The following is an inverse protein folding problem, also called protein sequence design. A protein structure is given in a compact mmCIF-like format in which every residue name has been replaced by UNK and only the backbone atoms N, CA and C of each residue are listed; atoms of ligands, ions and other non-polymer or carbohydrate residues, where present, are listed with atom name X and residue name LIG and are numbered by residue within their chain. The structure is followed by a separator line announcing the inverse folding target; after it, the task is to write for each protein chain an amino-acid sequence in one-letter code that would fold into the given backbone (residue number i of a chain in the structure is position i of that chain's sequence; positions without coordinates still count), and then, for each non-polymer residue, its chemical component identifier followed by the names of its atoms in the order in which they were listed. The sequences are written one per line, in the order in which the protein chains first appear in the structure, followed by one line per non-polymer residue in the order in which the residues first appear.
data_IF_438952994016
#
_entry.id   IF_438952994016
#
_cell.length_a   1.000
_cell.length_b   1.000
_cell.length_c   1.000
_cell.angle_alpha   90.00
_cell.angle_beta   90.00
_cell.angle_gamma   90.00
#
_symmetry.space_group_name_H-M   'P 1'
#
loop_
_entity.id
_entity.type
_entity.pdbx_description
1 polymer ?
#
# COMPACT_ATOMS: atom_id res chain seq x y z
N UNK A 1 -5.27 -33.27 10.98
CA UNK A 1 -4.71 -32.24 10.77
C UNK A 1 -4.87 -31.90 9.25
N UNK A 2 -6.11 -31.31 8.67
CA UNK A 2 -6.25 -31.41 8.27
C UNK A 2 -6.38 -29.53 7.40
N UNK A 3 -5.42 -29.39 6.97
CA UNK A 3 -5.32 -27.56 6.27
C UNK A 3 -7.14 -27.15 5.87
N UNK A 4 -7.38 -26.09 6.04
CA UNK A 4 -8.70 -25.54 5.70
C UNK A 4 -7.77 -24.61 4.53
N UNK A 5 -7.85 -25.07 3.21
CA UNK A 5 -7.78 -24.49 1.88
C UNK A 5 -8.55 -23.66 1.08
N UNK A 6 -8.24 -22.46 1.18
CA UNK A 6 -9.41 -22.15 0.62
C UNK A 6 -8.89 -22.05 -0.92
N UNK A 7 -10.32 -22.73 -2.13
CA UNK A 7 -10.07 -22.94 -3.39
C UNK A 7 -10.01 -21.48 -4.15
N UNK A 8 -8.87 -21.65 -4.94
CA UNK A 8 -8.78 -20.34 -6.33
C UNK A 8 -9.45 -21.22 -7.14
N UNK A 9 -10.90 -20.58 -7.44
CA UNK A 9 -10.86 -21.14 -8.61
C UNK A 9 -10.60 -20.09 -10.26
N UNK A 10 -9.41 -20.45 -10.89
CA UNK A 10 -9.22 -19.87 -12.12
C UNK A 10 -10.33 -20.53 -13.20
N UNK A 11 -11.27 -19.26 -13.87
CA UNK A 11 -11.99 -19.54 -14.73
C UNK A 11 -11.19 -18.78 -15.93
N UNK A 12 -10.96 -19.42 -16.67
CA UNK A 12 -10.05 -19.29 -18.52
C UNK A 12 -11.45 -18.74 -18.99
N UNK A 13 -11.56 -17.35 -19.32
CA UNK A 13 -12.28 -17.27 -20.35
C UNK A 13 -11.60 -16.76 -21.70
N UNK A 14 -11.69 -17.84 -22.94
CA UNK A 14 -10.93 -17.00 -23.87
C UNK A 14 -11.68 -15.96 -24.65
N UNK A 15 -11.50 -14.60 -24.25
CA UNK A 15 -11.59 -13.24 -24.87
C UNK A 15 -10.54 -13.32 -26.02
N UNK A 16 -10.88 -13.11 -27.39
CA UNK A 16 -9.13 -12.54 -28.57
C UNK A 16 -8.96 -11.24 -27.62
N UNK A 17 -7.48 -11.88 -27.35
CA UNK A 17 -6.48 -10.85 -26.56
C UNK A 17 -6.46 -11.43 -25.21
N UNK A 18 -6.08 -12.30 -24.69
CA UNK A 18 -5.91 -13.49 -23.44
C UNK A 18 -5.51 -12.35 -22.33
N UNK A 19 -6.50 -11.97 -21.98
CA UNK A 19 -6.82 -12.25 -20.43
C UNK A 19 -7.55 -12.80 -19.27
N UNK A 20 -6.41 -13.69 -18.83
CA UNK A 20 -7.01 -14.67 -17.47
C UNK A 20 -7.41 -13.81 -16.04
N UNK A 21 -8.51 -13.87 -16.19
CA UNK A 21 -9.34 -13.16 -14.76
C UNK A 21 -9.20 -14.51 -13.86
N UNK A 22 -8.20 -14.12 -12.66
CA UNK A 22 -8.53 -14.63 -11.58
C UNK A 22 -9.23 -14.42 -10.38
N UNK A 23 -10.71 -15.20 -10.09
CA UNK A 23 -11.26 -14.68 -9.10
C UNK A 23 -11.21 -15.51 -7.77
N UNK A 24 -10.79 -14.51 -6.68
CA UNK A 24 -10.47 -15.92 -6.03
C UNK A 24 -12.27 -15.42 -4.72
N UNK A 25 -12.40 -16.25 -4.85
CA UNK A 25 -14.05 -16.33 -3.66
C UNK A 25 -13.55 -16.80 -2.42
N UNK A 26 -13.93 -16.19 -1.17
CA UNK A 26 -13.27 -16.59 0.13
C UNK A 26 -14.24 -18.46 0.31
N UNK A 27 -13.74 -19.10 1.19
CA UNK A 27 -14.27 -20.29 1.73
C UNK A 27 -15.82 -20.53 1.95
N UNK A 28 -16.17 -19.22 2.55
CA UNK A 28 -17.39 -19.31 3.24
C UNK A 28 -18.58 -18.68 1.51
N UNK A 29 -18.14 -18.12 0.46
CA UNK A 29 -18.86 -18.16 -0.58
C UNK A 29 -19.44 -19.18 -1.11
N UNK A 30 -21.25 -18.73 -1.59
CA UNK A 30 -22.10 -19.99 -1.97
C UNK A 30 -21.58 -20.22 -3.37
N UNK A 31 -20.14 -19.94 -3.96
CA UNK A 31 -19.68 -20.55 -5.25
C UNK A 31 -18.73 -21.44 -4.39
N UNK A 32 -17.73 -21.36 -3.57
CA UNK A 32 -17.00 -22.01 -3.14
C UNK A 32 -17.34 -23.38 -2.05
N UNK A 33 -18.77 -22.91 -1.77
CA UNK A 33 -19.34 -24.32 -1.05
C UNK A 33 -20.47 -25.04 -2.08
N UNK A 34 -20.96 -24.83 -3.32
CA UNK A 34 -21.37 -25.38 -4.02
C UNK A 34 -20.02 -26.05 -4.99
N UNK A 35 -18.99 -25.67 -5.52
CA UNK A 35 -17.70 -26.43 -5.62
C UNK A 35 -17.41 -27.64 -4.81
N UNK A 36 -17.45 -27.01 -3.54
CA UNK A 36 -17.01 -28.27 -2.53
C UNK A 36 -18.14 -29.27 -2.43
N UNK A 37 -19.17 -29.07 -2.82
CA UNK A 37 -20.14 -29.77 -2.29
C UNK A 37 -20.20 -30.60 -4.12
N UNK A 38 -20.26 -30.69 -4.77
CA UNK A 38 -19.91 -31.06 -6.11
C UNK A 38 -19.13 -31.70 -6.20
N UNK A 39 -17.63 -31.58 -5.94
CA UNK A 39 -16.27 -32.37 -6.05
C UNK A 39 -16.79 -33.46 -4.73
N UNK A 40 -17.35 -33.58 -3.53
CA UNK A 40 -17.49 -34.47 -2.60
C UNK A 40 -19.03 -35.25 -3.21
N UNK A 41 -20.00 -35.26 -4.10
CA UNK A 41 -20.97 -35.89 -4.30
C UNK A 41 -20.69 -36.47 -5.35
N UNK A 42 -19.70 -36.17 -6.50
CA UNK A 42 -19.33 -36.95 -7.55
C UNK A 42 -17.74 -37.84 -7.25
N UNK A 43 -18.04 -38.84 -5.85
CA UNK A 43 -16.83 -39.59 -5.77
C UNK A 43 -16.05 -40.00 -7.44
N UNK A 44 -14.89 -40.38 -6.74
CA UNK A 44 -13.39 -40.49 -7.48
C UNK A 44 -14.16 -41.75 -8.96
N UNK A 45 -14.50 -41.25 -9.67
CA UNK A 45 -15.24 -42.52 -10.57
C UNK A 45 -14.96 -41.43 -11.98
N UNK A 46 -13.94 -41.87 -12.70
CA UNK A 46 -13.64 -41.05 -14.11
C UNK A 46 -14.29 -40.68 -15.24
N UNK A 47 -14.97 -39.96 -15.14
CA UNK A 47 -15.57 -39.74 -15.97
C UNK A 47 -16.12 -37.96 -16.16
N UNK A 48 -14.84 -36.99 -16.14
CA UNK A 48 -14.09 -35.81 -15.85
C UNK A 48 -14.61 -35.13 -16.97
N UNK A 49 -15.56 -35.37 -18.23
CA UNK A 49 -15.79 -34.82 -19.48
C UNK A 49 -17.55 -33.86 -19.02
N UNK A 50 -18.38 -34.57 -18.60
CA UNK A 50 -19.63 -34.42 -18.88
C UNK A 50 -19.81 -32.93 -18.22
N UNK A 51 -19.11 -32.60 -17.13
CA UNK A 51 -19.37 -31.50 -16.02
C UNK A 51 -18.24 -30.63 -16.59
N UNK A 52 -17.08 -30.78 -17.03
CA UNK A 52 -16.72 -29.57 -17.68
C UNK A 52 -17.41 -28.82 -18.84
N UNK A 53 -17.92 -29.50 -19.66
CA UNK A 53 -18.52 -29.32 -20.57
C UNK A 53 -20.42 -28.25 -20.25
N UNK A 54 -20.52 -28.89 -18.98
CA UNK A 54 -21.62 -27.91 -17.93
C UNK A 54 -21.29 -26.75 -17.60
N UNK A 55 -20.10 -26.39 -16.79
CA UNK A 55 -19.50 -25.67 -16.27
C UNK A 55 -19.07 -24.47 -17.37
N UNK A 56 -18.53 -25.12 -18.34
CA UNK A 56 -18.06 -24.77 -19.82
C UNK A 56 -18.97 -23.79 -20.46
N UNK A 57 -20.44 -24.62 -20.63
CA UNK A 57 -22.03 -24.14 -21.02
C UNK A 57 -22.74 -22.80 -20.05
N UNK A 58 -22.59 -23.16 -18.54
CA UNK A 58 -22.64 -22.07 -17.64
C UNK A 58 -21.54 -21.10 -17.60
N UNK A 59 -20.43 -21.09 -18.05
CA UNK A 59 -19.19 -20.02 -17.74
C UNK A 59 -19.68 -19.00 -18.86
N UNK A 60 -20.36 -18.89 -19.83
CA UNK A 60 -21.05 -17.82 -20.38
C UNK A 60 -22.21 -17.45 -20.30
N UNK A 61 -22.96 -17.93 -19.39
CA UNK A 61 -24.00 -16.77 -18.79
C UNK A 61 -22.94 -16.06 -17.11
N UNK A 62 -22.23 -16.84 -16.58
CA UNK A 62 -21.72 -15.87 -15.51
C UNK A 62 -20.35 -14.86 -16.31
N UNK A 63 -20.80 -14.61 -17.36
CA UNK A 63 -19.57 -13.47 -17.58
C UNK A 63 -20.41 -12.52 -17.09
N UNK A 64 -18.75 -11.98 -15.99
CA UNK A 64 -19.15 -10.96 -15.36
C UNK A 64 -19.23 -9.28 -15.83
N UNK A 65 -18.84 -9.61 -16.86
CA UNK A 65 -19.26 -8.32 -17.99
C UNK A 65 -20.38 -8.36 -18.76
N UNK A 66 -21.56 -9.91 -18.33
CA UNK A 66 -23.12 -9.56 -18.33
C UNK A 66 -23.81 -8.67 -17.52
N UNK A 67 -23.24 -8.55 -16.15
CA UNK A 67 -23.83 -7.99 -14.86
C UNK A 67 -23.65 -6.57 -14.82
N UNK A 68 -22.67 -5.84 -15.51
CA UNK A 68 -22.23 -4.90 -15.61
C UNK A 68 -23.72 -4.03 -15.57
N UNK A 69 -24.32 -3.00 -14.84
CA UNK A 69 -25.20 -2.33 -15.02
C UNK A 69 -25.38 -2.14 -16.08
N UNK A 70 -26.00 -1.93 -17.37
CA UNK A 70 -26.01 -0.52 -18.77
C UNK A 70 -26.22 0.36 -18.28
N UNK A 71 -26.85 0.93 -17.58
CA UNK A 71 -26.38 2.56 -16.48
C UNK A 71 -24.95 2.93 -16.73
N UNK A 72 -24.21 2.03 -16.16
CA UNK A 72 -22.47 1.95 -15.92
C UNK A 72 -21.98 1.88 -17.15
N UNK A 73 -22.07 1.15 -18.85
CA UNK A 73 -21.49 1.19 -20.10
C UNK A 73 -21.87 2.48 -21.13
N UNK A 74 -22.97 3.33 -20.30
CA UNK A 74 -23.38 4.21 -21.48
C UNK A 74 -23.10 5.43 -20.91
N UNK A 75 -22.58 5.83 -19.84
CA UNK A 75 -22.17 7.60 -18.95
C UNK A 75 -21.19 7.54 -18.71
N UNK A 76 -20.21 6.94 -18.90
CA UNK A 76 -18.93 7.82 -18.25
C UNK A 76 -17.88 8.56 -19.67
N UNK A 77 -18.59 9.71 -19.58
CA UNK A 77 -17.73 10.53 -20.78
C UNK A 77 -16.68 10.92 -19.99
N UNK A 78 -15.61 10.60 -20.57
CA UNK A 78 -13.98 10.67 -20.48
C UNK A 78 -14.15 12.19 -20.77
N UNK A 79 -14.08 13.17 -19.85
CA UNK A 79 -13.57 14.42 -20.28
C UNK A 79 -12.07 14.51 -19.96
N UNK A 80 -11.27 15.06 -20.67
CA UNK A 80 -9.90 15.64 -20.76
C UNK A 80 -9.71 16.94 -19.96
N UNK A 81 -8.89 17.06 -19.04
CA UNK A 81 -8.78 18.45 -18.46
C UNK A 81 -7.67 18.86 -18.75
N UNK A 82 -6.27 18.38 -19.25
CA UNK A 82 -5.30 18.09 -19.35
C UNK A 82 -4.78 16.98 -20.75
N UNK A 83 -4.16 18.23 -21.92
CA UNK A 83 -4.05 17.02 -23.06
C UNK A 83 -2.45 16.29 -22.95
N UNK A 84 -2.53 15.22 -23.85
CA UNK A 84 -1.44 14.25 -23.10
C UNK A 84 -0.41 15.05 -24.14
N UNK A 85 0.91 14.98 -23.62
CA UNK A 85 2.11 15.77 -24.35
C UNK A 85 2.47 14.85 -25.08
N UNK A 86 3.39 15.16 -25.69
CA UNK A 86 4.05 14.63 -26.97
C UNK A 86 4.68 13.25 -26.77
N UNK A 87 4.84 12.01 -27.57
CA UNK A 87 5.39 11.13 -26.99
C UNK A 87 6.78 11.36 -26.62
N UNK A 88 7.68 12.15 -27.15
CA UNK A 88 8.52 12.16 -26.76
C UNK A 88 9.09 12.68 -24.94
N UNK A 89 8.29 13.81 -24.80
CA UNK A 89 7.77 14.29 -23.86
C UNK A 89 7.63 13.39 -23.07
N UNK A 90 6.29 12.50 -22.96
CA UNK A 90 5.73 11.58 -21.91
C UNK A 90 6.54 10.44 -21.58
N UNK A 91 7.26 9.97 -22.50
CA UNK A 91 8.37 8.86 -22.49
C UNK A 91 10.18 9.67 -21.15
N UNK A 92 10.06 11.21 -21.49
CA UNK A 92 11.02 11.31 -20.69
C UNK A 92 10.25 11.60 -19.28
N UNK A 93 8.81 12.39 -18.90
CA UNK A 93 8.27 12.61 -17.62
C UNK A 93 8.50 10.81 -16.63
N UNK A 94 7.64 9.80 -17.83
CA UNK A 94 7.75 8.51 -17.14
C UNK A 94 9.19 8.14 -16.52
N UNK A 95 9.83 7.98 -17.51
CA UNK A 95 11.47 7.79 -16.84
C UNK A 95 11.85 8.56 -15.83
N UNK A 96 11.66 9.70 -15.20
CA UNK A 96 11.68 10.46 -13.80
C UNK A 96 11.11 9.93 -13.45
N UNK A 97 9.25 9.44 -13.36
CA UNK A 97 8.72 8.59 -12.42
C UNK A 97 9.62 6.92 -12.05
N UNK A 98 9.53 6.22 -13.03
CA UNK A 98 10.43 4.98 -12.49
C UNK A 98 12.12 4.92 -12.26
N UNK A 99 12.76 6.42 -12.36
CA UNK A 99 14.23 6.10 -11.98
C UNK A 99 13.89 6.93 -10.62
N UNK A 100 12.70 7.12 -10.12
CA UNK A 100 12.69 7.59 -8.72
C UNK A 100 11.32 7.02 -7.88
N UNK A 101 10.12 7.63 -7.98
CA UNK A 101 8.87 7.10 -7.21
C UNK A 101 9.07 5.81 -7.59
N UNK A 102 9.24 4.89 -8.62
CA UNK A 102 8.79 3.42 -8.93
C UNK A 102 10.13 2.94 -8.18
N UNK A 103 11.18 3.12 -8.38
CA UNK A 103 12.13 2.40 -7.53
C UNK A 103 12.15 2.31 -5.97
N UNK A 104 11.85 3.51 -5.42
CA UNK A 104 11.56 3.48 -4.50
C UNK A 104 10.49 2.46 -3.31
N UNK A 105 9.51 2.53 -4.63
CA UNK A 105 8.38 1.95 -3.99
C UNK A 105 7.68 1.50 -5.47
N UNK A 106 8.05 -0.05 -5.70
CA UNK A 106 7.87 -0.76 -7.15
C UNK A 106 6.29 -1.52 -7.15
N UNK A 107 5.94 -0.24 -7.96
CA UNK A 107 4.21 -0.30 -8.02
C UNK A 107 4.19 -1.10 -9.39
N UNK A 108 4.84 -0.48 -10.07
CA UNK A 108 4.79 -1.00 -11.36
C UNK A 108 5.93 -1.74 -12.58
N UNK A 109 6.18 -3.01 -13.41
CA UNK A 109 6.80 -2.99 -14.35
C UNK A 109 7.22 -2.22 -15.38
N UNK A 110 7.93 -1.84 -15.51
CA UNK A 110 8.53 -0.38 -16.33
C UNK A 110 8.48 -1.40 -18.05
N UNK A 111 8.79 -2.92 -18.08
CA UNK A 111 9.04 -3.34 -19.40
C UNK A 111 7.12 -2.94 -19.44
N UNK A 112 6.54 -3.92 -19.11
CA UNK A 112 4.88 -3.71 -19.21
C UNK A 112 4.49 -2.45 -19.38
N UNK A 113 4.69 -1.32 -18.92
CA UNK A 113 4.12 -0.12 -18.53
C UNK A 113 4.43 0.40 -20.02
N UNK A 114 6.06 0.84 -20.47
CA UNK A 114 6.29 1.00 -21.89
C UNK A 114 5.74 0.61 -22.97
N UNK A 115 5.36 -0.75 -22.78
CA UNK A 115 4.46 -1.54 -24.12
C UNK A 115 3.21 -0.71 -24.17
N UNK A 116 2.65 -0.58 -22.85
CA UNK A 116 1.32 -0.05 -23.01
C UNK A 116 1.22 1.86 -23.60
N UNK A 117 2.35 2.61 -22.99
CA UNK A 117 2.83 3.60 -23.49
C UNK A 117 2.94 3.73 -25.04
N UNK A 118 3.67 2.68 -25.84
CA UNK A 118 3.83 2.72 -27.10
C UNK A 118 2.50 2.45 -27.61
N UNK A 119 1.74 1.66 -27.65
CA UNK A 119 0.05 1.27 -27.92
C UNK A 119 -0.33 2.48 -27.78
N UNK A 120 -0.33 3.78 -26.60
CA UNK A 120 -1.32 4.79 -26.34
C UNK A 120 -0.65 5.84 -28.28
N UNK A 121 0.68 5.72 -28.30
CA UNK A 121 0.76 6.69 -28.97
C UNK A 121 0.68 6.12 -30.80
N UNK A 122 -0.53 4.67 -30.85
CA UNK A 122 -0.25 4.37 -31.96
C UNK A 122 -1.78 4.30 -32.68
N UNK A 123 -2.19 3.90 -33.46
CA UNK A 123 -3.32 3.90 -33.99
C UNK A 123 -4.60 3.31 -33.73
N UNK A 124 -4.39 2.34 -32.30
CA UNK A 124 -5.32 1.58 -31.23
C UNK A 124 -4.63 1.55 -30.04
N UNK A 125 -4.95 2.53 -29.23
CA UNK A 125 -4.50 3.06 -28.17
C UNK A 125 -6.00 2.21 -27.15
N UNK A 126 -4.78 1.99 -25.67
CA UNK A 126 -5.70 1.29 -24.78
C UNK A 126 -6.87 2.48 -23.94
N UNK A 127 -8.06 1.73 -24.41
CA UNK A 127 -9.28 2.83 -23.90
C UNK A 127 -9.45 2.54 -22.15
N UNK A 128 -8.78 1.56 -21.70
CA UNK A 128 -9.09 0.93 -20.56
C UNK A 128 -9.14 2.13 -19.45
N UNK A 129 -9.74 2.37 -18.72
CA UNK A 129 -10.12 3.32 -17.41
C UNK A 129 -8.86 2.75 -16.62
N UNK A 130 -8.03 1.41 -16.26
CA UNK A 130 -7.19 1.30 -15.43
C UNK A 130 -5.78 1.86 -16.10
N UNK A 131 -5.61 1.72 -17.37
CA UNK A 131 -4.55 2.25 -18.00
C UNK A 131 -4.35 3.70 -18.02
N UNK A 132 -5.79 4.61 -18.23
CA UNK A 132 -5.97 5.87 -18.67
C UNK A 132 -5.97 6.21 -17.34
N UNK A 133 -5.78 5.83 -16.13
CA UNK A 133 -6.11 6.75 -14.55
C UNK A 133 -3.95 6.21 -14.38
N UNK A 134 -3.69 5.29 -14.76
CA UNK A 134 -2.50 5.04 -14.30
C UNK A 134 -0.96 5.43 -15.04
N UNK A 135 -1.93 6.10 -16.37
CA UNK A 135 -0.83 6.80 -17.26
C UNK A 135 -0.80 8.17 -17.03
N UNK A 136 -1.58 8.73 -16.33
CA UNK A 136 -2.26 10.07 -16.51
C UNK A 136 -1.27 10.16 -14.89
N UNK A 137 -1.59 9.55 -13.93
CA UNK A 137 -0.99 9.60 -12.41
C UNK A 137 0.91 9.64 -12.70
N UNK A 138 1.00 8.83 -13.59
CA UNK A 138 2.38 8.33 -13.61
C UNK A 138 3.08 9.79 -14.55
N UNK A 139 2.63 10.65 -15.40
CA UNK A 139 2.49 11.70 -15.84
C UNK A 139 2.64 12.76 -15.18
N UNK A 140 1.59 12.81 -14.36
CA UNK A 140 1.62 13.73 -13.22
C UNK A 140 2.62 14.17 -12.23
N UNK A 141 3.16 12.56 -11.78
CA UNK A 141 4.63 12.56 -10.94
C UNK A 141 5.43 13.28 -11.76
N UNK A 142 5.74 12.71 -12.86
CA UNK A 142 6.97 13.14 -13.93
C UNK A 142 7.04 15.07 -13.92
N UNK A 143 5.77 15.62 -14.07
CA UNK A 143 5.31 17.02 -13.93
C UNK A 143 5.97 17.48 -13.31
N UNK A 144 5.48 16.77 -11.73
CA UNK A 144 5.92 17.37 -10.20
C UNK A 144 7.66 16.78 -10.14
N UNK A 145 8.50 16.11 -10.71
CA UNK A 145 9.82 16.15 -11.07
C UNK A 145 10.22 17.29 -11.13
N UNK A 146 9.70 17.47 -12.51
CA UNK A 146 10.21 18.66 -13.30
C UNK A 146 10.07 20.08 -12.38
N UNK A 147 8.87 19.93 -11.87
CA UNK A 147 8.87 21.41 -11.31
C UNK A 147 9.56 21.67 -9.89
N UNK A 148 10.39 20.68 -9.42
CA UNK A 148 11.18 20.79 -8.65
C UNK A 148 12.79 21.47 -8.69
N UNK A 149 12.90 20.78 -10.32
CA UNK A 149 14.43 21.33 -11.03
C UNK A 149 13.96 23.01 -11.65
N UNK A 150 12.93 23.42 -11.47
CA UNK A 150 12.83 24.59 -12.52
C UNK A 150 12.00 25.64 -11.29
N UNK A 151 12.70 27.12 -11.43
CA UNK A 151 13.03 28.16 -10.86
C UNK A 151 11.16 28.20 -10.77
N UNK A 152 10.52 28.47 -11.48
CA UNK A 152 8.92 28.49 -11.22
C UNK A 152 8.69 27.18 -12.34
N UNK A 153 8.16 26.53 -11.53
CA UNK A 153 7.61 25.20 -11.68
C UNK A 153 6.03 25.60 -11.86
N UNK A 154 5.63 26.38 -11.24
CA UNK A 154 3.95 26.89 -11.42
C UNK A 154 3.15 26.32 -12.49
N UNK A 155 3.40 26.00 -13.96
CA UNK A 155 3.23 25.63 -15.01
C UNK A 155 3.17 23.82 -14.81
N UNK A 156 4.36 23.41 -14.36
CA UNK A 156 4.49 21.56 -14.33
C UNK A 156 3.87 21.93 -13.41
N UNK A 157 3.31 22.04 -12.14
CA UNK A 157 2.43 21.75 -10.89
C UNK A 157 1.02 21.79 -11.62
N UNK A 158 0.66 22.92 -12.54
CA UNK A 158 -0.87 22.68 -13.04
C UNK A 158 -0.98 21.83 -13.84
N UNK A 159 -0.22 21.53 -15.05
CA UNK A 159 0.06 20.47 -15.93
C UNK A 159 -0.14 18.93 -14.71
N UNK A 160 0.83 18.73 -13.64
CA UNK A 160 0.30 17.57 -12.78
C UNK A 160 -1.13 17.55 -12.75
N UNK A 161 -1.61 18.86 -11.52
CA UNK A 161 -2.99 18.57 -11.25
C UNK A 161 -3.56 18.72 -12.59
N UNK A 162 -3.37 19.19 -13.57
CA UNK A 162 -4.82 18.52 -14.91
C UNK A 162 -4.20 16.83 -15.45
N UNK A 163 -3.43 16.76 -15.10
CA UNK A 163 -3.35 14.76 -15.07
C UNK A 163 -3.75 13.97 -14.29
N UNK A 164 -3.87 14.43 -12.99
CA UNK A 164 -4.71 14.45 -11.85
C UNK A 164 -6.24 13.99 -11.77
N UNK A 165 -6.32 15.27 -12.46
CA UNK A 165 -8.07 15.48 -13.10
C UNK A 165 -8.74 14.31 -13.76
N UNK A 166 -7.48 14.34 -14.91
CA UNK A 166 -8.18 13.23 -15.82
C UNK A 166 -8.28 11.66 -15.13
N UNK A 167 -7.38 11.28 -14.40
CA UNK A 167 -7.15 10.56 -13.86
C UNK A 167 -8.34 9.93 -12.79
N UNK A 168 -8.62 11.39 -12.30
CA UNK A 168 -9.84 11.04 -10.95
C UNK A 168 -11.20 11.19 -12.33
N UNK A 169 -11.04 11.39 -13.22
CA UNK A 169 -12.33 11.29 -13.94
C UNK A 169 -12.93 9.75 -14.00
N UNK A 170 -12.19 8.70 -14.08
CA UNK A 170 -12.15 7.27 -14.80
C UNK A 170 -12.75 6.56 -13.10
N UNK A 171 -12.03 7.05 -11.92
CA UNK A 171 -12.15 6.54 -10.81
C UNK A 171 -13.52 5.49 -10.23
N UNK A 172 -14.26 6.38 -10.72
CA UNK A 172 -15.83 5.36 -10.70
C UNK A 172 -15.95 4.26 -11.69
N UNK A 173 -15.04 4.22 -12.65
CA UNK A 173 -15.19 2.85 -13.66
C UNK A 173 -14.46 1.59 -12.60
N UNK A 174 -12.79 2.24 -12.05
CA UNK A 174 -12.31 1.55 -11.69
C UNK A 174 -13.14 0.33 -10.39
N UNK A 175 -13.95 1.03 -9.95
CA UNK A 175 -14.95 0.26 -8.88
C UNK A 175 -15.96 -0.26 -9.51
N UNK A 176 -16.55 -0.09 -10.22
CA UNK A 176 -17.33 -0.46 -10.81
C UNK A 176 -17.33 -2.13 -11.77
N UNK A 177 -16.36 -1.74 -12.25
CA UNK A 177 -15.50 -2.86 -13.46
C UNK A 177 -15.22 -3.62 -12.45
N UNK A 178 -14.57 -4.82 -13.66
CA UNK A 178 -13.87 -6.36 -12.87
C UNK A 178 -12.43 -5.88 -12.15
N UNK A 179 -12.04 -6.36 -11.23
CA UNK A 179 -10.70 -6.32 -10.21
C UNK A 179 -9.85 -6.88 -11.07
N UNK A 180 -9.03 -5.54 -11.99
CA UNK A 180 -7.29 -6.44 -12.49
C UNK A 180 -6.46 -5.75 -11.71
N UNK A 181 -5.52 -6.07 -12.06
CA UNK A 181 -3.56 -5.59 -11.54
C UNK A 181 -3.27 -4.04 -11.49
N UNK A 182 -4.07 -3.75 -12.65
CA UNK A 182 -3.79 -2.07 -13.36
C UNK A 182 -4.38 -1.48 -12.74
N UNK A 183 -6.10 -1.88 -12.44
CA UNK A 183 -6.96 -1.21 -11.69
C UNK A 183 -6.39 -0.78 -10.06
N UNK A 184 -5.99 -1.82 -9.57
CA UNK A 184 -5.22 -2.20 -8.02
C UNK A 184 -4.04 -1.09 -8.28
N UNK A 185 -2.61 -0.86 -9.27
CA UNK A 185 -2.06 -0.30 -9.51
C UNK A 185 -2.05 1.46 -9.86
N UNK A 186 -3.22 1.87 -10.81
CA UNK A 186 -3.98 2.95 -10.62
C UNK A 186 -4.58 3.54 -9.25
N UNK A 187 -5.45 2.92 -8.48
CA UNK A 187 -5.67 3.32 -7.12
C UNK A 187 -4.34 3.48 -6.34
N UNK A 188 -3.54 2.82 -5.97
CA UNK A 188 -2.41 2.95 -5.22
C UNK A 188 -1.62 3.82 -5.89
N UNK A 189 -1.27 4.30 -6.98
CA UNK A 189 -0.99 5.52 -7.68
C UNK A 189 -1.11 6.79 -7.19
N UNK A 190 -2.89 6.81 -7.38
CA UNK A 190 -3.77 7.91 -6.88
C UNK A 190 -3.10 7.87 -5.28
N UNK A 191 -3.33 6.95 -4.22
CA UNK A 191 -2.79 7.12 -3.20
C UNK A 191 -1.49 7.85 -2.66
N UNK A 192 -0.50 7.14 -3.51
CA UNK A 192 1.02 7.84 -3.15
C UNK A 192 0.73 9.39 -3.55
N UNK A 193 0.27 9.68 -5.27
CA UNK A 193 0.43 11.26 -4.97
C UNK A 193 -0.51 11.73 -4.05
N UNK A 194 -1.39 11.74 -3.48
CA UNK A 194 -2.22 12.06 -2.77
C UNK A 194 -1.48 11.72 -0.64
N UNK A 195 -0.46 11.39 -0.82
CA UNK A 195 0.14 11.32 0.17
C UNK A 195 1.11 12.70 0.34
N UNK A 196 1.34 13.06 -0.44
CA UNK A 196 2.16 14.41 -0.53
C UNK A 196 0.89 15.60 0.12
N UNK A 197 -0.18 15.48 -0.13
CA UNK A 197 -1.27 16.67 0.18
C UNK A 197 -1.45 16.74 1.83
N UNK A 198 -2.14 17.59 2.72
CA UNK A 198 -2.34 17.85 3.92
C UNK A 198 -3.82 16.81 4.01
N UNK A 199 -4.89 16.89 2.96
CA UNK A 199 -5.83 16.18 3.39
C UNK A 199 -5.35 14.63 3.51
N UNK A 200 -5.61 14.38 4.54
CA UNK A 200 -5.61 12.55 4.48
C UNK A 200 -6.64 11.59 4.04
N UNK A 201 -7.62 12.34 3.43
CA UNK A 201 -9.32 11.50 3.01
C UNK A 201 -8.86 11.13 1.55
N UNK A 202 -8.41 11.68 0.67
CA UNK A 202 -7.60 11.15 -0.70
C UNK A 202 -7.24 9.61 -0.24
N UNK A 203 -6.04 9.73 0.19
CA UNK A 203 -4.99 8.73 0.66
C UNK A 203 -6.00 7.62 1.50
N UNK A 204 -6.58 8.17 2.29
CA UNK A 204 -7.37 6.57 3.32
C UNK A 204 -8.43 5.72 2.25
N UNK A 205 -9.23 6.79 1.35
CA UNK A 205 -10.14 6.44 0.82
C UNK A 205 -9.44 5.48 -0.86
N UNK A 206 -8.44 5.80 -1.43
CA UNK A 206 -7.50 5.10 -2.54
C UNK A 206 -7.13 3.93 -1.50
N UNK A 207 -5.96 4.23 -0.45
CA UNK A 207 -5.58 3.18 -0.45
C UNK A 207 -6.42 1.77 0.17
N UNK A 208 -7.55 1.52 0.76
CA UNK A 208 -8.44 1.19 1.35
C UNK A 208 -9.18 0.34 -0.28
N UNK A 209 -9.81 1.19 -1.15
CA UNK A 209 -10.08 1.06 -2.16
C UNK A 209 -9.48 -0.09 -2.86
N UNK A 210 -7.86 0.14 -3.01
CA UNK A 210 -6.74 -0.81 -3.62
C UNK A 210 -6.64 -1.92 -2.89
N UNK A 211 -6.68 -1.78 -2.13
CA UNK A 211 -6.31 -2.79 -0.74
C UNK A 211 -8.09 -4.06 -0.75
N UNK A 212 -9.25 -3.49 -1.42
CA UNK A 212 -10.61 -4.49 -1.74
C UNK A 212 -10.08 -4.40 -2.49
N UNK A 213 -9.70 -4.51 -3.91
CA UNK A 213 -9.08 -4.85 -5.21
C UNK A 213 -8.15 -5.72 -4.99
N UNK A 214 -7.25 -5.49 -4.47
CA UNK A 214 -5.68 -6.77 -4.12
C UNK A 214 -6.75 -7.71 -3.25
N UNK A 215 -8.00 -7.71 -2.24
CA UNK A 215 -8.36 -8.62 -1.71
C UNK A 215 -9.11 -9.58 -2.64
N UNK A 216 -9.54 -9.23 -3.77
CA UNK A 216 -11.06 -9.67 -4.17
C UNK A 216 -10.12 -10.52 -5.56
N UNK A 217 -9.00 -10.03 -5.93
CA UNK A 217 -7.60 -10.42 -6.65
C UNK A 217 -7.04 -11.80 -6.12
N UNK A 218 -7.76 -11.96 -4.57
CA UNK A 218 -6.51 -13.10 -3.70
C UNK A 218 -4.93 -12.46 -3.81
N UNK A 219 -4.36 -11.21 -3.90
CA UNK A 219 -3.30 -10.80 -3.46
C UNK A 219 -2.46 -11.02 -2.26
N UNK A 220 -3.75 -11.23 -1.44
CA UNK A 220 -3.31 -11.40 0.45
C UNK A 220 -3.05 -12.52 0.36
N UNK A 221 -3.22 -13.47 -0.59
CA UNK A 221 -2.63 -15.18 -0.29
C UNK A 221 -1.33 -14.82 -0.80
N UNK A 222 -0.65 -15.99 -0.40
CA UNK A 222 0.59 -16.24 -1.39
C UNK A 222 0.51 -17.56 -1.91
N UNK A 223 -0.17 -17.29 -3.08
CA UNK A 223 -0.73 -18.21 -4.07
C UNK A 223 0.38 -17.72 -5.63
N UNK A 224 0.94 -19.34 -5.27
CA UNK A 224 1.78 -19.04 -6.78
C UNK A 224 1.68 -20.17 -7.74
N UNK A 225 0.52 -20.68 -8.03
CA UNK A 225 -0.07 -21.37 -8.42
C UNK A 225 -0.58 -21.08 -10.49
N UNK A 226 0.09 -21.58 -11.34
CA UNK A 226 -0.02 -20.41 -12.46
C UNK A 226 0.26 -19.33 -12.98
N UNK A 227 1.23 -18.60 -12.24
CA UNK A 227 2.39 -16.86 -12.09
C UNK A 227 3.18 -17.41 -12.83
N UNK A 228 3.79 -16.83 -13.30
CA UNK A 228 5.26 -16.89 -14.01
C UNK A 228 6.16 -16.26 -12.18
N UNK A 229 7.39 -16.21 -11.85
CA UNK A 229 7.98 -15.80 -11.19
C UNK A 229 7.76 -14.40 -10.72
N UNK A 230 7.49 -13.73 -12.42
CA UNK A 230 7.77 -12.11 -12.26
C UNK A 230 6.40 -11.71 -12.17
N UNK A 231 5.31 -12.23 -11.96
CA UNK A 231 3.61 -12.04 -11.95
C UNK A 231 3.73 -12.25 -10.33
N UNK A 232 4.37 -13.56 -10.25
CA UNK A 232 3.95 -13.73 -8.44
C UNK A 232 4.48 -12.58 -7.55
N UNK A 233 5.62 -12.07 -7.90
CA UNK A 233 6.60 -10.67 -7.53
C UNK A 233 5.75 -9.42 -7.62
N UNK A 234 5.14 -9.38 -8.90
CA UNK A 234 4.33 -7.86 -8.92
C UNK A 234 3.30 -8.12 -7.98
N UNK A 235 2.21 -8.91 -8.00
CA UNK A 235 1.62 -9.35 -7.23
C UNK A 235 1.47 -8.78 -5.68
N UNK A 236 2.56 -9.55 -5.32
CA UNK A 236 3.44 -9.54 -3.62
C UNK A 236 3.64 -8.17 -3.62
N UNK A 237 4.04 -7.42 -4.69
CA UNK A 237 4.43 -5.52 -4.29
C UNK A 237 3.03 -4.94 -4.17
N UNK A 238 1.94 -5.31 -4.69
CA UNK A 238 0.84 -4.09 -5.10
C UNK A 238 0.14 -4.71 -4.01
N UNK A 239 0.31 -5.90 -3.26
CA UNK A 239 -0.15 -5.87 -1.64
C UNK A 239 0.36 -5.31 -0.70
N UNK A 240 1.32 -5.55 -0.91
CA UNK A 240 2.45 -5.13 0.31
C UNK A 240 2.16 -2.91 0.17
N UNK A 241 2.13 -2.37 -1.05
CA UNK A 241 2.32 -1.29 -0.81
C UNK A 241 1.12 -0.78 -0.70
N UNK A 242 0.04 -1.30 -0.82
CA UNK A 242 -1.54 -1.25 -0.20
C UNK A 242 -1.34 -1.45 1.25
N UNK A 243 -1.26 -2.52 1.80
CA UNK A 243 -0.79 -2.26 3.11
C UNK A 243 -0.20 -1.72 3.70
N UNK A 244 1.27 -0.85 3.11
CA UNK A 244 1.71 -0.24 3.75
C UNK A 244 0.97 1.57 4.05
N UNK A 245 0.94 1.70 2.67
CA UNK A 245 -0.44 3.10 2.97
C UNK A 245 -1.81 2.85 3.73
N UNK A 246 -2.06 1.56 3.60
CA UNK A 246 -3.69 1.39 4.46
C UNK A 246 -2.54 1.88 6.09
N UNK A 247 -1.84 0.95 6.62
CA UNK A 247 -1.19 0.37 7.96
C UNK A 247 -1.03 2.31 8.54
N UNK A 248 -0.33 2.84 7.67
CA UNK A 248 0.07 4.40 7.67
C UNK A 248 -0.95 4.98 8.56
N UNK A 249 -1.27 5.10 7.01
CA UNK A 249 -2.63 6.40 6.95
C UNK A 249 -3.82 5.80 8.68
N UNK A 250 -3.93 4.66 8.48
CA UNK A 250 -4.54 4.37 9.83
C UNK A 250 -4.44 4.91 11.30
N UNK A 251 -2.67 4.76 11.31
CA UNK A 251 -2.16 4.60 12.28
C UNK A 251 -2.45 6.31 12.57
N UNK A 252 -1.94 6.98 11.47
CA UNK A 252 -1.77 8.59 11.70
C UNK A 252 -3.21 9.29 12.24
N UNK A 253 -4.25 8.52 11.20
CA UNK A 253 -5.51 9.07 11.70
C UNK A 253 -6.70 8.92 12.92
N UNK A 254 -5.98 7.63 12.88
CA UNK A 254 -6.81 6.80 13.65
C UNK A 254 -8.05 6.29 13.86
N UNK A 255 -8.31 5.88 11.85
CA UNK A 255 -8.99 4.92 11.51
C UNK A 255 -8.53 3.34 11.71
N UNK A 256 -9.84 2.88 11.47
CA UNK A 256 -9.53 0.94 11.11
C UNK A 256 -8.92 0.64 9.83
N UNK A 257 -8.24 0.17 9.67
CA UNK A 257 -7.46 -0.39 9.06
C UNK A 257 -8.35 -1.62 8.26
N UNK A 258 -8.12 -1.41 6.69
CA UNK A 258 -9.20 -2.35 6.29
C UNK A 258 -8.61 -3.68 6.30
N UNK A 259 -7.20 -4.46 6.40
CA UNK A 259 -6.07 -5.36 5.78
C UNK A 259 -5.85 -5.96 7.50
N UNK A 260 -6.61 -7.29 8.07
CA UNK A 260 -6.13 -7.52 9.55
C UNK A 260 -4.67 -8.84 9.43
N UNK A 261 -3.80 -8.36 10.27
CA UNK A 261 -2.44 -9.41 9.62
C UNK A 261 -3.14 -11.04 10.19
N UNK A 262 -3.82 -10.91 10.46
CA UNK A 262 -4.34 -12.65 10.50
C UNK A 262 -5.20 -12.99 9.64
N UNK A 263 -5.31 -12.27 8.33
CA UNK A 263 -6.60 -12.13 6.87
C UNK A 263 -5.37 -12.71 5.87
N UNK A 264 -4.25 -12.89 5.86
CA UNK A 264 -3.29 -12.63 4.85
C UNK A 264 -1.81 -13.61 5.49
N UNK A 265 -1.34 -14.27 4.05
CA UNK A 265 -0.07 -15.00 4.60
C UNK A 265 0.89 -14.64 3.35
N UNK A 266 0.98 -13.46 2.90
CA UNK A 266 1.88 -13.10 1.37
C UNK A 266 2.93 -13.21 2.54
N UNK A 267 4.16 -13.29 2.33
CA UNK A 267 5.52 -13.19 2.30
C UNK A 267 6.03 -11.63 2.23
N UNK A 268 7.13 -11.00 3.28
CA UNK A 268 7.43 -9.87 2.97
C UNK A 268 8.29 -9.79 1.56
N UNK A 269 8.13 -8.28 0.91
CA UNK A 269 9.31 -8.29 -0.04
C UNK A 269 10.56 -9.25 0.33
N UNK A 270 11.01 -8.93 -1.22
CA UNK A 270 12.24 -9.82 -1.30
C UNK A 270 13.55 -8.85 -0.12
N UNK A 271 14.48 -9.51 0.21
CA UNK A 271 15.66 -8.56 0.47
C UNK A 271 16.63 -8.51 -0.22
N UNK A 272 16.42 -9.18 -1.43
CA UNK A 272 17.80 -9.15 -2.48
C UNK A 272 17.05 -9.44 -4.04
N UNK A 273 15.95 -7.94 -4.14
CA UNK A 273 15.12 -8.36 -5.26
C UNK A 273 15.87 -8.55 -6.53
N UNK A 274 15.87 -9.35 -7.54
CA UNK A 274 16.33 -9.62 -8.78
C UNK A 274 16.29 -8.47 -9.45
N UNK A 275 15.91 -7.44 -9.65
CA UNK A 275 15.26 -6.18 -10.64
C UNK A 275 16.42 -4.97 -9.47
N UNK A 276 16.26 -4.93 -8.51
CA UNK A 276 17.01 -4.35 -7.09
C UNK A 276 16.09 -2.74 -6.93
N UNK A 277 14.80 -2.64 -7.52
CA UNK A 277 13.76 -2.30 -7.18
C UNK A 277 13.60 -2.28 -5.78
N UNK A 278 13.16 -1.38 -4.93
CA UNK A 278 13.23 -1.32 -3.36
C UNK A 278 14.23 -0.77 -2.54
N UNK A 279 15.89 -0.95 -3.58
CA UNK A 279 17.52 -0.79 -3.04
C UNK A 279 17.70 0.21 -3.38
N UNK A 280 18.36 1.20 -2.40
CA UNK A 280 19.08 2.46 -2.47
C UNK A 280 19.96 2.20 -2.18
N UNK A 281 21.00 2.74 -2.76
CA UNK A 281 22.87 3.16 -1.94
C UNK A 281 22.66 4.65 -2.01
N UNK A 282 23.32 4.47 -0.34
CA UNK A 282 23.55 5.54 -0.36
C UNK A 282 25.09 5.62 0.69
N UNK A 283 25.48 6.47 -0.06
CA UNK A 283 27.11 6.91 0.24
C UNK A 283 28.36 5.34 0.30
N UNK A 284 27.54 4.63 -0.26
CA UNK A 284 28.36 3.08 -0.67
C UNK A 284 27.40 1.68 0.36
N UNK A 285 26.62 2.39 1.19
CA UNK A 285 25.91 1.13 1.60
C UNK A 285 24.15 0.78 1.11
N UNK A 286 24.03 -0.04 1.06
CA UNK A 286 22.91 -0.37 0.02
C UNK A 286 21.88 -0.61 1.04
N UNK A 287 20.67 -0.34 1.08
CA UNK A 287 19.46 0.04 2.08
C UNK A 287 17.82 -0.59 1.28
N UNK A 288 17.56 -1.80 1.50
CA UNK A 288 16.39 -1.95 0.93
C UNK A 288 15.13 -1.27 1.72
N UNK A 289 14.77 -0.44 1.08
CA UNK A 289 13.68 0.93 1.05
C UNK A 289 12.51 0.32 1.45
N UNK A 290 12.34 -0.92 0.76
CA UNK A 290 10.89 -1.15 0.30
C UNK A 290 10.47 -2.16 1.13
N UNK A 291 11.75 -2.64 1.30
CA UNK A 291 11.35 -4.25 3.01
C UNK A 291 11.39 -3.40 4.03
N UNK A 292 11.74 -2.23 4.30
CA UNK A 292 12.08 -1.78 5.43
C UNK A 292 10.74 -1.53 6.05
N UNK A 293 9.77 -0.38 4.63
CA UNK A 293 8.70 0.11 4.84
C UNK A 293 7.78 -1.09 5.19
N UNK A 294 7.79 -2.45 4.23
CA UNK A 294 6.75 -3.39 5.04
C UNK A 294 7.41 -3.76 5.86
N UNK A 295 8.52 -3.87 6.97
CA UNK A 295 8.74 -4.54 8.17
C UNK A 295 7.75 -3.07 8.95
N UNK A 296 7.83 -2.16 8.62
CA UNK A 296 7.44 -0.96 9.41
C UNK A 296 5.78 -0.73 9.74
N UNK A 297 5.45 -1.01 8.66
CA UNK A 297 3.98 -1.62 8.05
C UNK A 297 3.44 -2.23 9.27
N UNK A 298 4.47 -3.51 9.44
CA UNK A 298 3.38 -4.52 10.68
C UNK A 298 4.03 -4.05 11.90
N UNK A 299 4.87 -2.85 12.19
CA UNK A 299 5.06 -2.46 13.63
C UNK A 299 3.78 -1.39 13.73
N UNK A 300 3.15 -0.69 12.88
CA UNK A 300 2.49 0.27 12.58
C UNK A 300 0.83 -0.75 13.12
N UNK A 301 0.82 -1.62 12.59
CA UNK A 301 -0.15 -2.60 12.51
C UNK A 301 -0.24 -3.00 14.12
N UNK A 302 0.73 -3.50 14.64
CA UNK A 302 0.56 -3.89 16.39
C UNK A 302 0.94 -2.87 16.98
N UNK A 303 1.16 -1.19 16.86
CA UNK A 303 0.91 -0.40 17.99
C UNK A 303 -0.93 -0.06 17.43
N UNK A 304 -1.09 0.06 16.57
CA UNK A 304 -2.99 0.31 16.04
C UNK A 304 -3.47 -1.03 16.71
N UNK A 305 -2.98 -2.11 16.53
CA UNK A 305 -4.40 -3.06 17.09
C UNK A 305 -4.11 -3.32 18.65
N UNK A 306 -2.71 -2.85 18.87
CA UNK A 306 -2.95 -2.95 20.86
C UNK A 306 -3.64 -2.05 21.34
N UNK A 307 -3.10 -0.84 20.83
CA UNK A 307 -3.19 0.69 21.69
C UNK A 307 -4.37 1.72 20.94
N UNK A 308 -4.81 1.13 19.94
CA UNK A 308 -5.88 2.01 19.36
C UNK A 308 -7.41 1.33 18.82
N UNK A 309 -7.10 0.24 19.08
CA UNK A 309 -8.73 -0.67 18.86
C UNK A 309 -9.71 -0.18 20.01
N UNK A 310 -11.34 -0.35 19.54
CA UNK A 310 -12.09 0.06 20.49
C UNK A 310 -11.99 -1.37 21.77
N UNK A 311 -11.43 -2.51 21.47
CA UNK A 311 -11.12 -3.51 22.41
C UNK A 311 -9.64 -3.18 23.22
N UNK A 312 -8.95 -2.19 22.64
CA UNK A 312 -7.91 -1.96 23.64
C UNK A 312 -7.66 -0.56 24.43
N UNK A 313 -8.55 0.23 24.28
CA UNK A 313 -9.68 1.33 24.99
C UNK A 313 -10.44 0.48 26.11
N UNK A 314 -10.44 -0.64 26.14
CA UNK A 314 -11.04 -1.31 27.70
C UNK A 314 -10.17 -1.97 28.36
N UNK A 315 -9.24 -2.25 27.71
CA UNK A 315 -8.13 -2.72 28.85
C UNK A 315 -8.05 -2.26 30.27
N UNK A 316 -7.58 -2.69 31.36
CA UNK A 316 -7.29 -2.09 32.12
C UNK A 316 -5.90 -1.15 32.65
N UNK A 317 -5.75 -0.58 32.95
CA UNK A 317 -4.59 0.64 33.20
C UNK A 317 -2.86 -0.41 33.02
N UNK A 318 -3.15 -1.40 33.77
CA UNK A 318 -2.22 -2.24 33.96
C UNK A 318 -1.71 -2.83 32.71
N UNK A 319 -2.79 -3.80 31.81
CA UNK A 319 -2.53 -4.32 30.61
C UNK A 319 -2.20 -3.59 29.73
N UNK A 320 -3.05 -2.08 29.88
CA UNK A 320 -2.23 -0.97 29.18
C UNK A 320 -0.97 -0.98 28.90
N UNK A 321 -0.29 -0.86 30.04
CA UNK A 321 0.82 -0.57 30.17
C UNK A 321 2.02 -1.84 29.68
N UNK A 322 1.54 -2.78 30.02
CA UNK A 322 2.00 -3.85 29.00
C UNK A 322 1.99 -3.55 27.74
N UNK A 323 1.12 -3.86 27.05
CA UNK A 323 0.91 -3.41 25.78
C UNK A 323 1.63 -1.81 25.54
N UNK A 324 2.09 -1.78 25.78
CA UNK A 324 2.64 0.01 25.77
C UNK A 324 4.51 -0.65 25.56
N UNK A 325 4.76 -0.83 26.59
CA UNK A 325 5.89 -1.24 26.85
C UNK A 325 5.94 -1.98 25.49
N UNK A 326 5.55 -3.07 25.28
CA UNK A 326 5.69 -4.52 24.07
C UNK A 326 5.90 -4.04 23.02
N UNK A 327 4.72 -2.36 22.46
CA UNK A 327 4.79 -2.10 21.57
C UNK A 327 6.17 -1.03 21.42
N UNK A 328 6.64 -0.27 22.56
CA UNK A 328 8.01 0.67 22.64
C UNK A 328 9.04 -0.32 22.62
N UNK A 329 9.37 -1.80 23.00
CA UNK A 329 10.09 -2.59 22.23
C UNK A 329 10.62 -2.92 20.60
N UNK A 330 8.84 -3.26 20.35
CA UNK A 330 8.94 -3.30 19.11
C UNK A 330 9.67 -2.63 18.13
N UNK A 331 9.15 -1.46 18.44
CA UNK A 331 9.78 -0.29 17.73
C UNK A 331 11.57 -0.16 17.65
N UNK A 332 11.77 -0.52 19.07
CA UNK A 332 13.20 0.29 18.92
C UNK A 332 14.01 -1.12 18.48
N UNK A 333 13.79 -2.58 18.62
CA UNK A 333 14.19 -3.71 17.68
C UNK A 333 14.07 -3.61 16.26
N UNK A 334 12.99 -2.60 15.68
CA UNK A 334 12.91 -2.25 14.05
C UNK A 334 13.92 -0.97 13.72
N UNK A 335 14.13 -0.83 14.65
CA UNK A 335 14.80 0.57 14.63
C UNK A 335 16.55 0.39 14.60
N UNK A 336 16.89 -1.08 15.11
CA UNK A 336 18.41 -2.06 14.85
C UNK A 336 18.57 -2.24 13.74
N UNK A 337 17.73 -2.31 13.11
CA UNK A 337 17.29 -3.08 11.53
C UNK A 337 18.54 -2.10 10.70
N UNK A 338 17.87 -0.85 10.72
CA UNK A 338 18.75 0.60 9.79
C UNK A 338 20.43 0.15 10.19
N UNK A 339 21.03 0.63 9.35
CA UNK A 339 22.64 0.61 9.23
C UNK A 339 23.07 2.24 10.50
N UNK A 340 24.29 1.33 11.12
CA UNK A 340 24.46 2.10 12.28
C UNK A 340 24.40 3.53 12.13
N UNK A 341 24.77 3.84 10.85
CA UNK A 341 24.73 5.58 10.86
C UNK A 341 22.80 6.07 10.16
N UNK A 342 22.57 5.37 10.15
CA UNK A 342 21.12 5.83 9.18
C UNK A 342 20.13 5.54 10.28
N UNK A 343 20.44 4.77 11.84
CA UNK A 343 19.66 4.77 13.00
C UNK A 343 18.36 6.09 13.18
N UNK A 344 17.41 5.96 13.27
CA UNK A 344 16.70 7.22 14.36
C UNK A 344 17.14 8.17 15.11
N UNK A 345 17.56 7.42 16.48
CA UNK A 345 18.24 7.89 17.17
C UNK A 345 19.60 8.58 17.04
N UNK A 346 19.70 8.64 15.95
CA UNK A 346 21.54 9.16 15.68
C UNK A 346 21.08 10.67 15.12
N UNK A 347 22.30 11.49 14.99
CA UNK A 347 22.03 13.17 14.65
C UNK A 347 22.22 12.23 12.87
N UNK A 348 21.39 12.82 11.76
CA UNK A 348 21.37 12.92 10.90
C UNK A 348 22.71 12.92 10.04
N UNK A 349 23.35 12.31 9.12
CA UNK A 349 25.03 12.33 8.41
C UNK A 349 24.03 13.31 7.35
N UNK A 350 24.89 14.03 6.89
CA UNK A 350 24.85 14.87 5.47
C UNK A 350 24.84 14.21 4.37
N UNK A 351 23.72 13.67 4.00
CA UNK A 351 23.39 12.44 2.84
C UNK A 351 23.01 13.33 1.37
N UNK A 352 23.71 12.80 0.85
CA UNK A 352 23.46 12.79 -1.01
C UNK A 352 22.12 13.48 -1.35
N UNK A 353 21.40 14.36 -1.94
CA UNK A 353 20.20 14.76 -1.65
C UNK A 353 19.17 14.14 -2.65
N UNK A 354 19.13 12.95 -3.30
CA UNK A 354 18.59 11.95 -3.92
C UNK A 354 17.73 11.05 -2.92
N UNK A 355 18.60 10.23 -1.69
CA UNK A 355 17.98 9.46 -0.91
C UNK A 355 17.41 10.18 0.22
N UNK A 356 17.40 11.43 0.71
CA UNK A 356 17.29 12.14 2.14
C UNK A 356 15.72 12.12 2.52
N UNK A 357 15.00 12.58 1.56
CA UNK A 357 13.74 12.44 1.78
C UNK A 357 13.31 10.91 1.84
N UNK A 358 13.75 10.20 1.70
CA UNK A 358 13.16 8.19 1.84
C UNK A 358 13.61 7.81 3.08
N UNK A 359 14.71 8.12 3.15
CA UNK A 359 15.34 8.02 4.96
C UNK A 359 14.32 9.25 5.98
N UNK A 360 14.32 9.85 5.76
CA UNK A 360 13.84 11.18 6.63
C UNK A 360 12.21 10.67 6.42
N UNK A 361 11.21 10.55 5.60
CA UNK A 361 10.08 9.71 6.05
C UNK A 361 10.21 8.51 6.89
N UNK A 362 10.79 7.63 6.73
CA UNK A 362 10.98 6.47 7.47
C UNK A 362 11.20 7.08 9.42
N UNK A 363 12.40 8.23 8.99
CA UNK A 363 12.45 8.68 10.87
C UNK A 363 11.17 9.33 11.13
N UNK A 364 10.70 10.19 10.14
CA UNK A 364 9.49 10.70 10.80
C UNK A 364 8.68 9.85 11.12
N UNK A 365 8.00 9.08 10.59
CA UNK A 365 7.13 8.11 10.76
C UNK A 365 7.22 7.48 11.84
N UNK A 366 8.66 6.86 12.24
CA UNK A 366 9.44 6.11 13.50
C UNK A 366 9.10 7.36 15.02
N UNK A 367 9.50 8.68 14.67
CA UNK A 367 8.78 9.43 15.52
C UNK A 367 7.31 9.46 15.49
N UNK A 368 6.73 9.72 14.90
CA UNK A 368 5.71 9.90 15.10
C UNK A 368 4.84 8.64 16.02
N UNK A 369 5.37 7.47 15.64
CA UNK A 369 4.46 6.25 16.24
C UNK A 369 4.97 6.27 18.19
N UNK A 370 6.30 6.96 18.27
CA UNK A 370 6.86 7.35 19.66
C UNK A 370 5.79 8.56 20.23
N UNK A 371 4.81 9.41 19.72
CA UNK A 371 4.57 10.27 19.70
C UNK A 371 3.03 9.72 20.36
N UNK A 372 2.37 8.85 19.47
CA UNK A 372 1.20 7.79 19.79
C UNK A 372 1.76 7.57 20.94
N UNK A 373 2.64 6.62 21.03
CA UNK A 373 2.77 5.63 22.44
C UNK A 373 2.66 6.70 23.62
N UNK A 374 3.53 7.82 23.32
CA UNK A 374 3.32 9.04 24.46
C UNK A 374 1.76 9.47 24.66
N UNK A 375 0.51 9.43 23.82
CA UNK A 375 -0.59 9.85 24.29
C UNK A 375 -1.36 8.88 24.68
N UNK A 376 -0.71 7.33 24.58
CA UNK A 376 -1.91 6.32 25.32
C UNK A 376 -0.29 6.23 26.75
N UNK A 377 0.25 6.66 27.10
CA UNK A 377 1.12 6.59 27.95
C UNK A 377 0.56 7.44 29.49
N UNK A 378 0.31 8.80 28.45
CA UNK A 378 -0.41 9.99 29.37
C UNK A 378 -1.89 9.03 30.00
N UNK A 379 -3.07 8.47 28.93
CA UNK A 379 -3.94 7.47 29.33
C UNK A 379 -4.45 6.80 30.25
N UNK A 380 -3.11 6.13 30.08
CA UNK A 380 -2.69 5.28 31.06
C UNK A 380 -2.71 5.21 32.35
N UNK A 381 -1.63 6.15 33.12
CA UNK A 381 -1.54 7.17 34.09
C UNK A 381 -2.67 7.45 34.56
N UNK A 382 -3.78 7.98 33.88
CA UNK A 382 -5.12 8.55 34.54
C UNK A 382 -5.73 7.54 35.07
N UNK A 383 -5.56 6.41 34.07
CA UNK A 383 -6.24 5.31 34.56
C UNK A 383 -5.81 4.20 35.98
N UNK A 384 -4.64 4.11 35.96
CA UNK A 384 -4.42 3.40 37.28
C UNK A 384 -4.29 4.30 38.22
N UNK A 385 -4.12 5.61 38.17
CA UNK A 385 -4.83 6.28 39.16
C UNK A 385 -6.15 6.19 39.53
N UNK A 386 -6.68 5.99 39.18
CA UNK A 386 -8.33 5.86 39.65
C UNK A 386 -8.67 4.70 40.48
N UNK A 387 -7.67 3.45 39.96
CA UNK A 387 -8.18 2.10 40.66
C UNK A 387 -7.52 1.69 41.47
N UNK A 388 -7.70 1.28 42.43
CA UNK A 388 -7.41 0.75 43.98
C UNK A 388 -6.54 -0.70 43.55
N UNK A 389 -5.19 0.33 43.51
CA UNK A 389 -4.15 -0.96 43.12
C UNK A 389 -2.82 -1.00 44.33
N UNK A 390 -2.33 -1.73 44.98
CA UNK A 390 -1.24 -1.51 46.02
C UNK A 390 -0.15 -0.76 45.46
N UNK A 391 0.16 0.23 46.51
CA UNK A 391 1.08 1.59 46.15
C UNK A 391 2.13 0.80 45.38
N UNK A 392 2.51 -0.26 45.29
CA UNK A 392 4.17 -1.25 44.78
C UNK A 392 3.89 -1.45 43.44
N UNK A 393 2.51 -1.68 43.30
CA UNK A 393 2.33 -2.06 42.06
C UNK A 393 2.35 -0.85 41.16
N UNK A 394 1.69 0.26 42.04
CA UNK A 394 1.28 1.66 40.89
C UNK A 394 2.93 2.32 40.63
N UNK A 395 3.61 2.14 41.51
CA UNK A 395 4.88 2.67 41.24
C UNK A 395 5.32 1.97 40.20
N UNK A 396 5.89 0.32 40.38
CA UNK A 396 6.22 0.01 39.52
C UNK A 396 5.68 0.32 37.60
N UNK A 397 4.30 0.22 37.95
CA UNK A 397 3.42 0.78 36.10
C UNK A 397 4.13 2.53 35.90
N UNK A 398 4.15 2.81 36.85
CA UNK A 398 4.35 4.37 36.96
C UNK A 398 5.59 4.83 36.09
N UNK A 399 6.63 4.08 36.89
CA UNK A 399 7.97 3.83 36.59
C UNK A 399 8.29 3.42 34.47
N UNK A 400 7.70 2.20 34.46
CA UNK A 400 7.42 1.58 32.91
C UNK A 400 6.88 2.58 32.26
N UNK A 401 5.90 3.39 32.40
CA UNK A 401 5.47 4.33 31.65
C UNK A 401 5.95 5.71 31.42
N UNK A 402 6.63 6.05 32.98
CA UNK A 402 7.71 7.22 32.85
C UNK A 402 9.07 7.02 31.69
N UNK A 403 9.28 5.80 31.96
CA UNK A 403 10.44 5.94 30.81
C UNK A 403 10.02 5.57 29.22
N UNK A 404 8.73 4.96 29.25
CA UNK A 404 8.00 5.12 27.67
C UNK A 404 7.98 6.87 27.69
N UNK A 405 7.06 7.90 28.10
CA UNK A 405 7.39 9.14 28.61
C UNK A 405 8.49 10.01 27.98
N UNK A 406 9.44 9.64 28.60
CA UNK A 406 11.09 9.95 27.95
C UNK A 406 11.60 9.62 27.32
N UNK A 407 11.64 8.73 26.52
CA UNK A 407 11.44 8.04 25.16
C UNK A 407 10.81 8.95 24.32
N UNK A 408 9.75 8.82 24.32
CA UNK A 408 9.09 9.52 23.58
C UNK A 408 9.00 11.41 22.98
N UNK A 409 9.73 11.96 24.73
CA UNK A 409 10.30 12.83 24.41
C UNK A 409 11.47 13.44 23.96
N UNK A 410 12.68 12.32 23.99
CA UNK A 410 13.94 12.22 23.20
C UNK A 410 13.47 12.10 21.61
N UNK A 411 12.46 11.22 21.51
CA UNK A 411 11.99 10.84 20.06
C UNK A 411 11.54 12.21 19.19
N UNK A 412 10.38 12.67 20.06
CA UNK A 412 10.05 14.45 19.52
C UNK A 412 11.19 15.54 19.10
N UNK A 413 12.13 15.78 20.50
CA UNK A 413 13.32 16.69 20.09
C UNK A 413 14.14 15.91 19.17
N UNK A 414 14.56 14.69 18.67
CA UNK A 414 15.12 14.37 17.53
C UNK A 414 14.47 14.50 16.17
N UNK A 415 13.15 14.18 16.30
CA UNK A 415 11.97 15.24 15.18
C UNK A 415 12.10 16.35 14.54
N UNK A 416 12.14 17.40 15.98
CA UNK A 416 12.54 18.63 15.43
C UNK A 416 13.73 18.84 14.73
N UNK A 417 14.74 18.63 15.29
CA UNK A 417 15.90 18.85 14.45
C UNK A 417 16.20 18.05 13.64
N UNK A 418 15.59 16.87 13.39
CA UNK A 418 15.61 16.44 11.43
C UNK A 418 14.88 17.54 10.60
N UNK A 419 13.78 18.03 11.26
CA UNK A 419 12.95 19.29 10.14
C UNK A 419 13.70 20.08 10.14
N UNK A 420 14.67 20.78 11.16
CA UNK A 420 15.30 22.28 11.45
C UNK A 420 16.48 21.70 10.31
N UNK A 421 17.26 20.09 10.03
CA UNK A 421 18.18 20.49 9.46
C UNK A 421 17.77 19.78 8.04
N UNK A 422 16.61 20.05 7.70
CA UNK A 422 15.68 19.64 6.08
C UNK A 422 15.07 20.64 5.55
N UNK A 423 14.48 21.68 6.49
CA UNK A 423 14.17 22.89 6.09
C UNK A 423 15.46 23.74 5.38
N UNK A 424 16.21 23.80 5.37
CA UNK A 424 17.77 24.35 4.48
C UNK A 424 17.66 23.67 3.00
N UNK A 425 16.97 22.47 3.12
CA UNK A 425 17.14 21.70 1.54
C UNK A 425 16.14 21.96 0.47
N UNK A 426 14.76 21.95 0.43
CA UNK A 426 13.78 22.77 -0.23
C UNK A 426 12.54 22.18 0.68
N UNK A 427 11.65 23.15 0.52
CA UNK A 427 10.71 24.21 1.31
C UNK A 427 9.15 23.05 0.55
N UNK A 428 9.74 22.17 -0.87
CA UNK A 428 8.44 21.33 -1.33
C UNK A 428 8.39 20.10 -0.51
N UNK A 429 9.19 19.46 -0.15
CA UNK A 429 9.73 18.04 0.17
C UNK A 429 8.76 17.19 1.17
N UNK A 430 8.05 17.79 1.77
CA UNK A 430 6.90 17.42 3.03
C UNK A 430 5.86 16.63 2.49
N UNK A 431 6.04 15.27 2.06
CA UNK A 431 5.08 14.48 2.49
C UNK A 431 4.72 14.42 3.64
N UNK A 432 3.51 14.79 3.68
CA UNK A 432 2.75 14.81 5.48
C UNK A 432 2.93 12.99 6.30
#
# INVERSE_FOLDING_TARGET
MTGRYGFLVSVKTSLRGSKTLTVCSGASSGFSIAYSYGSKCLGDQSHTGGWRLAAQRHAHRWQLASWFPRILQDNFERRSFQPLPSKADAVHLIGEFFSKCNKAIPLFNESSFMKLVQRQFSWNPDESPSWWASFNVVLAFGYMERAQKSPDGSDNIQKSLGHIKNALNVVMELFMRTADILAAQALLSLALYFQRTPNPQPLFMFAASAMRLSQSMGLHRANTFGFSPAEVEERRRIFWVAFILDADISLRTGRPSVQDVKDFDVPLPSKTPQDELGIMTVDGVQINYFHMLAEFALVQRQIHRHLYTATAFKNSGENLAKEITHCKETLLEWSKTFPGQFRPQRDFPSVNHDLLPHVLRLHLAYHCCFAKLYHICVLAQQSINRQSHTIADIESLNRELTDCIVASLESARSAVKLIDNVSAIDNDFFPW
#
